data_IF_976136008666
#
_entry.id   IF_976136008666
#
_cell.length_a   1.000
_cell.length_b   1.000
_cell.length_c   1.000
_cell.angle_alpha   90.00
_cell.angle_beta   90.00
_cell.angle_gamma   90.00
#
_symmetry.space_group_name_H-M   'P 1'
#
loop_
_entity.id
_entity.type
_entity.pdbx_description
1 polymer ?
#
# COMPACT_ATOMS: atom_id res chain seq x y z
N UNK A 1 -2.47 -10.24 -31.10
CA UNK A 1 -1.76 -9.80 -29.82
C UNK A 1 -2.49 -8.87 -29.32
N UNK A 2 -3.50 -8.30 -29.04
CA UNK A 2 -4.10 -6.73 -28.40
C UNK A 2 -3.78 -6.54 -26.91
N UNK A 3 -2.53 -6.09 -26.80
CA UNK A 3 -2.54 -5.86 -24.76
C UNK A 3 -3.37 -5.32 -24.12
N UNK A 4 -3.84 -5.77 -23.03
CA UNK A 4 -4.61 -5.56 -22.10
C UNK A 4 -4.33 -4.31 -21.36
N UNK A 5 -4.08 -2.88 -21.72
CA UNK A 5 -2.96 -1.86 -21.28
C UNK A 5 -4.72 -1.47 -20.41
N UNK A 6 -6.20 -1.35 -20.81
CA UNK A 6 -7.34 -1.30 -20.22
C UNK A 6 -7.32 -1.58 -18.19
N UNK A 7 -6.52 -2.53 -18.17
CA UNK A 7 -6.61 -3.07 -16.59
C UNK A 7 -5.55 -2.29 -15.91
N UNK A 8 -4.54 -1.71 -16.01
CA UNK A 8 -3.49 -1.37 -15.49
C UNK A 8 -3.68 0.17 -14.91
N UNK A 9 -4.35 0.57 -15.94
CA UNK A 9 -5.11 1.98 -15.32
C UNK A 9 -6.29 2.13 -14.60
N UNK A 10 -7.11 0.70 -14.22
CA UNK A 10 -8.05 0.84 -13.51
C UNK A 10 -7.46 0.96 -12.17
N UNK A 11 -6.49 -0.32 -11.86
CA UNK A 11 -5.59 -0.70 -10.55
C UNK A 11 -5.22 0.66 -10.45
N UNK A 12 -4.23 1.46 -10.90
CA UNK A 12 -3.40 2.88 -10.50
C UNK A 12 -4.73 3.32 -10.00
N UNK A 13 -6.06 3.91 -10.84
CA UNK A 13 -6.79 4.88 -10.32
C UNK A 13 -7.45 4.39 -8.76
N UNK A 14 -7.48 2.98 -8.42
CA UNK A 14 -7.60 2.70 -7.03
C UNK A 14 -7.02 2.39 -6.07
N UNK A 15 -5.46 2.21 -6.27
CA UNK A 15 -4.40 2.21 -5.37
C UNK A 15 -4.12 3.84 -4.80
N UNK A 16 -4.28 4.59 -5.55
CA UNK A 16 -3.75 5.95 -5.12
C UNK A 16 -5.10 6.81 -4.63
N UNK A 17 -6.26 5.96 -5.02
CA UNK A 17 -7.71 6.47 -4.33
C UNK A 17 -7.48 6.19 -2.79
N UNK A 18 -7.30 4.64 -2.28
CA UNK A 18 -6.98 4.19 -1.13
C UNK A 18 -5.87 4.77 -0.32
N UNK A 19 -5.14 5.60 -0.62
CA UNK A 19 -4.22 6.22 -0.12
C UNK A 19 -4.46 8.14 0.07
N UNK A 20 -5.05 8.56 -0.49
CA UNK A 20 -5.20 9.78 -1.07
C UNK A 20 -6.22 10.43 -0.65
N UNK A 21 -7.48 9.76 -0.41
CA UNK A 21 -9.00 9.81 -0.20
C UNK A 21 -9.78 9.18 1.52
N UNK A 22 -8.96 9.86 2.31
CA UNK A 22 -9.31 9.85 3.88
C UNK A 22 -10.76 10.86 4.01
N UNK A 23 -10.34 12.13 2.81
CA UNK A 23 -11.35 12.99 3.20
C UNK A 23 -12.82 12.78 2.39
N UNK A 24 -13.30 11.65 1.71
CA UNK A 24 -14.45 11.73 0.74
C UNK A 24 -14.64 10.15 1.36
N UNK A 25 -14.66 9.21 2.21
CA UNK A 25 -15.18 8.19 2.55
C UNK A 25 -16.37 8.83 3.39
N UNK A 26 -17.63 8.05 3.01
CA UNK A 26 -18.56 7.91 3.39
C UNK A 26 -18.24 6.82 4.98
N UNK A 27 -18.41 7.56 5.68
CA UNK A 27 -18.46 6.61 7.39
C UNK A 27 -19.88 6.20 8.09
N UNK A 28 -19.58 4.94 8.25
CA UNK A 28 -20.74 3.80 8.31
C UNK A 28 -20.81 3.04 9.86
N UNK A 29 -21.59 3.55 10.60
CA UNK A 29 -21.84 2.46 11.73
C UNK A 29 -22.62 1.66 12.24
N UNK A 30 -23.91 1.42 11.33
CA UNK A 30 -24.91 0.88 10.66
C UNK A 30 -25.51 -0.02 9.60
N UNK A 31 -26.14 -1.36 9.80
CA UNK A 31 -26.45 -1.72 8.86
C UNK A 31 -27.20 -1.12 7.90
N UNK A 32 -28.13 -0.18 8.49
CA UNK A 32 -28.85 0.69 7.59
C UNK A 32 -28.11 1.74 6.47
N UNK A 33 -26.94 2.62 7.23
CA UNK A 33 -26.16 3.27 6.76
C UNK A 33 -25.19 2.79 5.61
N UNK A 34 -24.81 1.58 6.30
CA UNK A 34 -23.96 0.56 5.10
C UNK A 34 -24.75 0.35 3.97
N UNK A 35 -26.49 -0.17 4.22
CA UNK A 35 -27.23 -0.38 2.80
C UNK A 35 -27.23 0.97 2.00
N UNK A 36 -27.51 2.15 2.54
CA UNK A 36 -27.75 3.35 1.96
C UNK A 36 -26.60 3.83 1.27
N UNK A 37 -25.43 3.98 1.34
CA UNK A 37 -23.90 4.13 1.27
C UNK A 37 -23.65 3.15 -0.22
N UNK A 38 -24.63 1.94 0.20
CA UNK A 38 -23.97 1.30 -0.99
C UNK A 38 -25.02 0.67 -2.20
N UNK A 39 -26.38 1.15 -1.85
CA UNK A 39 -27.25 1.68 -2.82
C UNK A 39 -27.48 2.61 -3.25
N UNK A 40 -26.36 3.96 -3.12
CA UNK A 40 -26.17 5.02 -4.06
C UNK A 40 -25.03 4.77 -4.62
N UNK A 41 -23.86 3.71 -4.66
CA UNK A 41 -23.20 3.68 -5.13
C UNK A 41 -22.84 3.35 -6.77
N UNK A 42 -24.19 4.47 -7.38
CA UNK A 42 -23.99 4.04 -8.73
C UNK A 42 -23.21 5.05 -9.04
N UNK A 43 -22.63 5.96 -8.50
CA UNK A 43 -21.15 6.61 -8.48
C UNK A 43 -19.96 5.95 -8.31
N UNK A 44 -19.02 5.37 -9.41
CA UNK A 44 -17.79 5.17 -9.55
C UNK A 44 -17.01 5.88 -8.13
N UNK A 45 -16.50 4.80 -7.58
CA UNK A 45 -15.52 5.36 -6.32
C UNK A 45 -15.68 5.93 -4.59
N UNK A 46 -16.95 5.00 -4.54
CA UNK A 46 -17.16 5.45 -3.59
C UNK A 46 -16.40 4.46 -2.43
N UNK A 47 -15.77 5.18 -1.93
CA UNK A 47 -15.16 4.54 -0.39
C UNK A 47 -16.36 4.73 0.70
N UNK A 48 -16.33 3.51 1.36
CA UNK A 48 -17.46 3.05 2.25
C UNK A 48 -16.26 2.99 3.54
N UNK A 49 -16.37 3.66 4.95
CA UNK A 49 -15.17 3.19 5.56
C UNK A 49 -16.47 2.87 6.69
N UNK A 50 -16.06 1.70 7.75
CA UNK A 50 -16.47 1.39 8.90
C UNK A 50 -15.65 2.28 10.19
N UNK A 51 -17.12 2.68 10.57
CA UNK A 51 -16.57 3.34 12.34
C UNK A 51 -16.63 2.42 13.33
N UNK A 52 -17.52 1.11 13.24
CA UNK A 52 -17.93 0.45 14.22
C UNK A 52 -18.56 -1.13 13.62
N UNK A 53 -18.92 -2.30 13.98
CA UNK A 53 -19.01 -3.37 14.19
C UNK A 53 -20.44 -3.28 13.44
N UNK A 54 -20.78 -3.75 12.76
CA UNK A 54 -22.15 -3.83 11.46
C UNK A 54 -22.81 -5.52 11.90
N UNK A 55 -24.34 -5.57 12.41
CA UNK A 55 -24.57 -6.69 12.57
C UNK A 55 -25.72 -6.39 11.28
N UNK A 56 -25.92 -7.19 10.52
CA UNK A 56 -27.18 -7.28 9.13
C UNK A 56 -27.97 -8.12 9.63
N UNK A 57 -29.39 -7.83 9.48
CA UNK A 57 -30.46 -9.13 9.05
C UNK A 57 -30.78 -9.36 8.11
N UNK A 58 -30.48 -9.09 6.73
CA UNK A 58 -30.22 -9.88 5.80
C UNK A 58 -29.29 -9.88 4.56
N UNK A 59 -29.01 -10.46 4.05
CA UNK A 59 -27.66 -10.82 2.84
C UNK A 59 -27.41 -8.59 2.57
N UNK A 60 -25.86 -8.10 1.93
CA UNK A 60 -25.96 -7.53 1.58
C UNK A 60 -25.55 -7.67 0.26
N UNK A 61 -26.64 -7.22 -0.67
CA UNK A 61 -26.32 -7.42 -2.26
C UNK A 61 -25.36 -6.79 -3.33
N UNK A 62 -24.34 -6.47 -3.71
CA UNK A 62 -23.73 -5.64 -4.67
C UNK A 62 -24.06 -6.28 -6.13
N UNK A 63 -25.16 -5.82 -6.40
CA UNK A 63 -25.25 -5.99 -8.07
C UNK A 63 -24.77 -4.80 -9.17
N UNK A 64 -23.87 -3.79 -9.00
CA UNK A 64 -23.05 -2.78 -10.19
C UNK A 64 -22.50 -1.70 -9.45
N UNK A 65 -22.33 -1.20 -10.28
CA UNK A 65 -21.31 -0.05 -9.90
C UNK A 65 -19.99 -0.63 -9.71
N UNK A 66 -18.90 0.35 -8.55
CA UNK A 66 -17.49 0.08 -7.81
C UNK A 66 -17.23 1.08 -6.74
N UNK A 67 -17.33 -0.17 -5.68
CA UNK A 67 -17.05 -0.33 -4.32
C UNK A 67 -16.32 -0.18 -3.75
N UNK A 68 -15.63 0.38 -2.95
CA UNK A 68 -14.68 0.32 -1.90
C UNK A 68 -15.16 0.05 -0.56
N UNK A 69 -15.02 -0.71 0.10
CA UNK A 69 -14.85 -1.21 1.91
C UNK A 69 -13.79 -1.49 2.42
N UNK A 70 -13.85 0.01 3.30
CA UNK A 70 -13.05 -0.28 4.06
C UNK A 70 -13.71 -0.82 5.60
N UNK A 71 -13.01 -1.93 5.75
CA UNK A 71 -13.50 -2.31 7.12
C UNK A 71 -13.00 -1.61 8.51
N UNK A 72 -11.66 -0.73 8.43
CA UNK A 72 -10.82 -0.34 9.15
C UNK A 72 -10.97 -1.10 11.02
N UNK A 73 -10.38 -2.23 10.68
CA UNK A 73 -10.69 -3.36 11.70
C UNK A 73 -11.52 -3.31 12.40
N UNK A 74 -13.44 -3.28 11.76
CA UNK A 74 -14.08 -3.50 12.20
C UNK A 74 -14.66 -4.74 11.94
N UNK A 75 -16.01 -5.06 11.86
CA UNK A 75 -16.78 -6.71 11.83
C UNK A 75 -18.12 -6.08 11.01
N UNK A 76 -18.45 -6.74 9.94
CA UNK A 76 -19.32 -7.18 9.49
C UNK A 76 -19.90 -8.47 9.95
N UNK A 77 -21.12 -8.78 10.29
CA UNK A 77 -21.78 -9.69 10.57
C UNK A 77 -23.17 -10.41 9.90
N UNK A 78 -23.64 -11.30 9.63
CA UNK A 78 -25.21 -12.17 9.54
C UNK A 78 -24.96 -13.52 10.81
N UNK A 79 -25.97 -12.88 11.13
CA UNK A 79 -26.18 -14.60 12.40
C UNK A 79 -27.87 -15.10 11.65
N UNK A 80 -28.64 -15.98 11.21
CA UNK A 80 -29.38 -16.71 10.99
C UNK A 80 -29.42 -17.98 12.00
N UNK A 81 -30.85 -18.03 12.17
CA UNK A 81 -31.76 -19.40 13.10
C UNK A 81 -32.47 -20.01 11.82
N UNK A 82 -31.97 -21.04 11.67
CA UNK A 82 -32.82 -22.33 10.69
C UNK A 82 -33.05 -21.92 9.06
N UNK A 83 -31.82 -21.00 8.56
CA UNK A 83 -32.08 -20.47 7.34
C UNK A 83 -30.89 -20.19 6.81
N UNK A 84 -30.06 -19.73 5.52
CA UNK A 84 -29.09 -19.31 5.22
C UNK A 84 -28.73 -18.27 5.48
N UNK A 85 -27.10 -18.14 6.19
CA UNK A 85 -26.63 -17.09 6.48
C UNK A 85 -25.15 -16.69 5.30
N UNK A 86 -26.37 -15.60 4.70
CA UNK A 86 -25.32 -15.07 3.59
C UNK A 86 -24.61 -13.68 3.88
N UNK A 87 -23.69 -13.29 4.19
CA UNK A 87 -23.16 -11.85 4.60
C UNK A 87 -23.43 -10.56 3.10
N UNK A 88 -22.18 -11.10 2.48
CA UNK A 88 -22.21 -10.51 1.73
C UNK A 88 -22.68 -10.77 -0.21
N UNK A 89 -22.82 -10.76 -0.93
CA UNK A 89 -23.52 -11.31 -2.18
C UNK A 89 -23.04 -10.01 -3.28
N UNK A 90 -22.01 -10.74 -4.01
CA UNK A 90 -21.64 -9.78 -5.12
C UNK A 90 -21.98 -10.61 -6.66
N UNK A 91 -23.04 -10.29 -7.09
CA UNK A 91 -23.84 -10.50 -8.58
C UNK A 91 -23.52 -9.88 -9.49
N UNK A 92 -22.95 -8.11 -9.56
CA UNK A 92 -22.35 -7.84 -10.55
C UNK A 92 -21.53 -6.13 -9.89
N UNK A 93 -20.64 -5.39 -10.66
CA UNK A 93 -20.16 -4.38 -10.51
C UNK A 93 -18.79 -4.99 -9.53
N UNK A 94 -18.01 -3.58 -8.99
CA UNK A 94 -16.72 -4.17 -8.53
C UNK A 94 -16.98 -4.09 -7.12
N UNK A 95 -16.26 -5.40 -6.47
CA UNK A 95 -16.28 -4.87 -4.75
C UNK A 95 -14.82 -4.86 -4.63
N UNK A 96 -14.23 -4.13 -3.88
CA UNK A 96 -12.83 -3.87 -3.24
C UNK A 96 -12.66 -3.77 -1.55
N UNK A 97 -12.04 -4.94 -1.35
CA UNK A 97 -12.51 -4.92 0.72
C UNK A 97 -10.90 -4.91 1.10
N UNK A 98 -10.73 -3.70 2.12
CA UNK A 98 -9.54 -3.18 2.68
C UNK A 98 -9.61 -2.67 3.83
N UNK A 99 -8.32 -2.41 5.09
CA UNK A 99 -8.64 -2.23 6.05
C UNK A 99 -8.57 -3.16 7.23
N UNK A 100 -8.49 -3.94 7.17
CA UNK A 100 -8.35 -5.51 7.64
C UNK A 100 -9.54 -5.58 8.66
N UNK A 101 -10.25 -6.26 9.22
CA UNK A 101 -11.13 -6.23 10.39
C UNK A 101 -11.86 -8.06 9.32
N UNK A 102 -13.57 -8.24 9.75
CA UNK A 102 -14.02 -9.54 9.55
C UNK A 102 -15.32 -9.28 8.79
N UNK A 103 -15.68 -9.91 8.02
CA UNK A 103 -16.77 -10.49 7.05
C UNK A 103 -16.90 -11.75 7.90
N UNK A 104 -18.36 -11.99 8.65
CA UNK A 104 -18.51 -13.23 9.20
C UNK A 104 -20.03 -13.76 9.03
N UNK A 105 -20.24 -14.61 8.91
CA UNK A 105 -21.64 -15.51 8.64
C UNK A 105 -21.84 -16.51 9.54
N UNK A 106 -22.99 -16.56 10.11
CA UNK A 106 -22.87 -17.83 10.83
C UNK A 106 -24.43 -18.45 11.23
N UNK A 107 -24.66 -19.61 11.22
CA UNK A 107 -26.62 -20.16 11.41
C UNK A 107 -26.07 -20.67 13.02
N UNK A 108 -27.44 -20.70 13.50
CA UNK A 108 -27.60 -21.15 14.61
C UNK A 108 -29.20 -21.91 14.38
N UNK A 109 -29.18 -23.48 15.28
CA UNK A 109 -30.05 -24.58 15.40
C UNK A 109 -29.82 -25.52 15.07
N UNK A 110 -30.65 -26.62 15.49
CA UNK A 110 -30.17 -28.09 15.50
C UNK A 110 -30.83 -28.62 14.88
N UNK A 111 -31.97 -28.11 13.87
CA UNK A 111 -32.72 -29.03 13.04
C UNK A 111 -32.29 -29.30 11.53
N UNK A 112 -32.55 -31.24 11.03
CA UNK A 112 -32.11 -31.22 9.87
C UNK A 112 -32.88 -30.96 8.56
N UNK A 113 -31.91 -29.58 7.92
CA UNK A 113 -32.60 -29.36 6.69
C UNK A 113 -31.23 -28.75 6.00
N UNK A 114 -31.50 -29.26 4.78
CA UNK A 114 -30.27 -29.40 3.83
C UNK A 114 -30.14 -27.97 3.25
N UNK A 115 -29.91 -26.97 3.63
CA UNK A 115 -29.87 -25.60 3.22
C UNK A 115 -29.52 -24.75 3.95
N UNK A 116 -28.91 -24.58 4.88
CA UNK A 116 -27.96 -23.90 5.83
C UNK A 116 -26.96 -23.64 5.80
N UNK A 117 -26.42 -23.34 4.95
CA UNK A 117 -24.65 -22.67 4.40
C UNK A 117 -24.46 -21.27 5.25
N UNK A 118 -23.35 -21.17 5.77
CA UNK A 118 -23.21 -20.03 6.27
C UNK A 118 -22.02 -19.28 5.15
N UNK A 119 -21.94 -18.23 4.47
CA UNK A 119 -21.62 -18.06 3.64
C UNK A 119 -21.17 -16.57 3.92
N UNK A 120 -19.64 -16.33 3.96
CA UNK A 120 -19.14 -15.06 4.39
C UNK A 120 -19.13 -13.74 3.20
N UNK A 121 -18.63 -14.90 1.92
CA UNK A 121 -19.24 -13.82 0.94
C UNK A 121 -19.28 -14.12 -0.64
N UNK A 122 -20.08 -14.29 -1.27
CA UNK A 122 -20.89 -15.27 -2.13
C UNK A 122 -20.50 -14.11 -3.17
N UNK A 123 -20.12 -14.68 -4.63
CA UNK A 123 -19.74 -13.99 -5.77
C UNK A 123 -19.98 -14.87 -6.90
N UNK A 124 -20.96 -14.10 -7.73
CA UNK A 124 -21.92 -14.89 -8.80
C UNK A 124 -21.77 -13.90 -9.69
N UNK A 125 -20.67 -13.00 -9.90
CA UNK A 125 -20.40 -12.02 -10.94
C UNK A 125 -20.00 -10.90 -10.42
N UNK A 126 -19.57 -9.77 -11.99
CA UNK A 126 -18.97 -8.93 -11.24
C UNK A 126 -17.43 -8.89 -11.22
N UNK A 127 -16.89 -7.96 -10.32
CA UNK A 127 -15.47 -8.26 -9.72
C UNK A 127 -15.31 -7.97 -8.29
N UNK A 128 -14.49 -9.24 -7.48
CA UNK A 128 -13.88 -8.68 -6.30
C UNK A 128 -12.54 -9.03 -6.06
N UNK A 129 -12.36 -7.90 -5.22
CA UNK A 129 -10.56 -7.91 -4.80
C UNK A 129 -10.45 -7.77 -3.31
N UNK A 130 -9.50 -8.27 -2.67
CA UNK A 130 -9.63 -8.29 -1.48
C UNK A 130 -8.59 -8.10 -0.86
N UNK A 131 -7.81 -7.24 -0.45
CA UNK A 131 -6.46 -6.53 -0.03
C UNK A 131 -6.62 -7.34 1.36
N UNK A 132 -7.13 -7.16 2.07
CA UNK A 132 -7.20 -7.34 3.42
C UNK A 132 -8.46 -7.39 4.16
N UNK A 133 -8.33 -8.45 5.08
CA UNK A 133 -9.51 -9.01 5.71
C UNK A 133 -9.38 -10.38 6.48
N UNK A 134 -10.36 -10.61 7.22
CA UNK A 134 -10.53 -12.03 7.53
C UNK A 134 -12.12 -12.51 7.41
N UNK A 135 -12.21 -13.81 6.58
CA UNK A 135 -13.45 -14.27 6.51
C UNK A 135 -13.74 -15.42 7.33
N UNK A 136 -15.08 -15.32 7.85
CA UNK A 136 -15.30 -16.96 8.85
C UNK A 136 -16.85 -17.13 8.27
N UNK A 137 -17.04 -18.35 8.23
CA UNK A 137 -18.37 -19.00 8.14
C UNK A 137 -18.48 -20.04 9.34
N UNK A 138 -19.58 -20.18 9.91
CA UNK A 138 -19.63 -21.19 11.16
C UNK A 138 -21.11 -21.71 10.67
N UNK A 139 -21.28 -23.17 10.28
CA UNK A 139 -22.53 -23.75 9.79
C UNK A 139 -22.66 -24.84 11.25
N UNK A 140 -24.03 -24.38 11.92
CA UNK A 140 -24.35 -25.57 13.00
C UNK A 140 -25.01 -26.49 12.37
N UNK A 141 -24.54 -26.85 11.10
CA UNK A 141 -25.80 -28.12 10.73
C UNK A 141 -25.46 -27.81 9.16
N UNK A 142 -25.14 -28.19 8.42
CA UNK A 142 -24.52 -27.83 6.56
C UNK A 142 -23.10 -27.64 6.22
N UNK A 143 -23.01 -26.25 5.38
CA UNK A 143 -21.87 -26.37 4.91
C UNK A 143 -21.34 -24.82 5.29
N UNK A 144 -20.56 -24.74 5.76
CA UNK A 144 -19.73 -23.30 5.68
C UNK A 144 -18.66 -22.88 4.61
N UNK A 145 -18.96 -21.81 3.81
CA UNK A 145 -18.46 -21.23 3.22
C UNK A 145 -17.91 -19.57 3.41
N UNK A 146 -16.31 -19.85 3.27
CA UNK A 146 -15.60 -17.99 3.69
C UNK A 146 -15.39 -17.65 2.10
N UNK A 147 -15.42 -17.97 1.29
CA UNK A 147 -15.28 -16.95 -0.07
C UNK A 147 -16.21 -18.35 -1.42
N UNK A 148 -17.22 -18.25 -1.60
CA UNK A 148 -18.01 -18.96 -2.37
C UNK A 148 -17.95 -18.86 -3.81
N UNK A 149 -17.31 -18.85 -4.70
CA UNK A 149 -17.11 -18.33 -5.97
C UNK A 149 -18.00 -19.36 -6.63
N UNK A 150 -19.04 -18.96 -7.51
CA UNK A 150 -19.76 -19.78 -7.81
C UNK A 150 -18.70 -20.36 -9.29
N UNK A 151 -18.58 -21.18 -9.33
CA UNK A 151 -18.69 -22.53 -10.46
C UNK A 151 -17.90 -22.34 -11.43
N UNK A 152 -17.22 -21.09 -11.79
CA UNK A 152 -16.09 -20.67 -12.96
C UNK A 152 -14.67 -19.64 -12.39
N UNK A 153 -15.27 -19.51 -10.98
CA UNK A 153 -14.42 -18.78 -10.36
C UNK A 153 -13.18 -19.07 -8.98
N UNK A 154 -11.94 -18.67 -9.47
CA UNK A 154 -11.22 -19.25 -8.06
C UNK A 154 -10.86 -18.37 -6.99
N UNK A 155 -10.74 -18.73 -5.73
CA UNK A 155 -10.24 -17.74 -4.48
C UNK A 155 -9.40 -16.76 -5.28
N UNK A 156 -7.92 -17.41 -5.84
CA UNK A 156 -6.88 -16.96 -6.51
C UNK A 156 -7.18 -15.49 -7.35
N UNK A 157 -8.10 -15.45 -7.93
CA UNK A 157 -8.51 -14.81 -8.89
C UNK A 157 -9.25 -13.10 -7.94
N UNK A 158 -9.74 -13.27 -6.73
CA UNK A 158 -10.34 -12.07 -5.85
C UNK A 158 -8.74 -11.46 -5.20
N UNK A 159 -7.59 -12.24 -5.01
CA UNK A 159 -6.35 -11.72 -4.34
C UNK A 159 -5.51 -10.84 -5.10
N UNK A 160 -5.53 -9.64 -4.97
CA UNK A 160 -4.48 -8.60 -5.82
C UNK A 160 -3.08 -9.11 -5.92
N UNK A 161 -2.18 -8.51 -6.63
CA UNK A 161 -0.89 -8.37 -6.12
C UNK A 161 -0.77 -7.48 -5.57
N UNK A 162 0.27 -8.09 -4.50
CA UNK A 162 0.72 -7.20 -3.04
C UNK A 162 -0.21 -7.28 -1.65
N UNK A 163 -0.93 -8.57 -2.04
CA UNK A 163 -1.71 -9.25 -0.85
C UNK A 163 -1.50 -10.83 -1.05
N UNK A 164 -1.99 -11.57 -0.49
CA UNK A 164 -1.82 -13.29 -0.10
C UNK A 164 -2.93 -13.62 0.87
N UNK A 165 -3.23 -14.84 0.76
CA UNK A 165 -4.16 -15.72 1.80
C UNK A 165 -3.14 -16.27 3.00
N UNK A 166 -3.11 -15.77 3.82
CA UNK A 166 -1.97 -16.57 5.44
C UNK A 166 -2.82 -18.08 5.88
N UNK A 167 -4.09 -17.93 5.66
CA UNK A 167 -4.87 -18.91 6.34
C UNK A 167 -6.24 -19.53 5.76
N UNK A 168 -6.03 -20.27 5.55
CA UNK A 168 -7.44 -21.06 5.16
C UNK A 168 -7.68 -22.41 6.06
N UNK A 169 -8.37 -22.83 6.47
CA UNK A 169 -8.92 -23.82 7.63
C UNK A 169 -10.27 -24.13 7.29
N UNK A 170 -10.62 -25.52 7.30
CA UNK A 170 -12.05 -26.01 7.32
C UNK A 170 -11.84 -26.54 8.64
N UNK A 171 -12.95 -26.73 9.38
CA UNK A 171 -12.70 -27.79 10.39
C UNK A 171 -14.17 -28.43 10.52
N UNK A 172 -14.34 -29.88 11.03
CA UNK A 172 -15.62 -29.95 11.01
C UNK A 172 -16.13 -31.29 10.16
N UNK A 173 -16.42 -32.57 11.03
CA UNK A 173 -17.05 -33.43 9.76
C UNK A 173 -18.62 -33.89 10.09
N UNK A 174 -19.24 -33.17 11.47
CA UNK A 174 -20.65 -33.44 11.98
C UNK A 174 -20.85 -32.45 12.85
N UNK A 175 -21.79 -31.89 12.86
CA UNK A 175 -22.53 -31.05 13.22
C UNK A 175 -21.89 -29.37 13.08
N UNK A 176 -20.97 -28.90 14.02
CA UNK A 176 -20.15 -27.67 13.53
C UNK A 176 -19.22 -27.62 12.52
N UNK A 177 -19.44 -26.67 11.31
CA UNK A 177 -18.77 -26.76 10.34
C UNK A 177 -18.50 -25.33 10.52
N UNK A 178 -16.83 -25.20 10.39
CA UNK A 178 -16.16 -23.63 10.52
C UNK A 178 -15.28 -23.90 9.03
N UNK A 179 -15.69 -22.69 8.55
CA UNK A 179 -14.02 -22.47 7.77
C UNK A 179 -13.77 -20.79 8.09
N UNK A 180 -12.44 -20.55 7.59
CA UNK A 180 -11.84 -19.23 8.41
C UNK A 180 -10.41 -19.36 7.00
N UNK A 181 -10.54 -17.82 6.71
CA UNK A 181 -9.59 -17.22 5.74
C UNK A 181 -9.53 -16.17 5.91
N UNK A 182 -7.77 -15.48 6.20
CA UNK A 182 -7.30 -14.64 5.96
C UNK A 182 -6.81 -13.88 4.97
N UNK A 183 -7.05 -12.38 4.17
CA UNK A 183 -5.99 -11.96 3.24
C UNK A 183 -5.28 -10.84 4.02
N UNK A 184 -3.67 -11.06 3.56
CA UNK A 184 -2.92 -10.07 4.34
C UNK A 184 -2.35 -9.24 3.25
N UNK A 185 -1.56 -8.17 3.26
CA UNK A 185 -0.73 -7.29 2.57
C UNK A 185 0.58 -7.80 2.58
N UNK A 186 1.54 -7.67 1.38
CA UNK A 186 2.74 -8.18 1.35
C UNK A 186 3.63 -7.17 1.66
N UNK A 187 4.50 -7.17 2.49
CA UNK A 187 5.24 -5.93 3.11
C UNK A 187 6.80 -6.19 2.23
N UNK A 188 6.88 -5.06 1.51
CA UNK A 188 8.32 -4.70 0.89
C UNK A 188 9.21 -3.99 1.37
N UNK A 189 10.44 -3.99 1.73
CA UNK A 189 11.21 -3.76 2.18
C UNK A 189 12.11 -2.44 1.32
N UNK A 190 12.13 -1.22 2.13
CA UNK A 190 12.70 0.35 1.55
C UNK A 190 14.25 0.12 2.01
N UNK A 191 15.42 0.11 1.56
CA UNK A 191 16.61 0.44 1.94
C UNK A 191 17.19 1.38 1.26
N UNK A 192 18.23 2.45 1.71
CA UNK A 192 18.53 4.00 1.67
C UNK A 192 20.21 4.12 1.79
N UNK A 193 21.27 3.61 0.74
CA UNK A 193 22.99 3.52 0.72
C UNK A 193 22.82 5.13 0.89
N UNK A 194 23.16 5.71 1.83
CA UNK A 194 23.68 7.46 1.82
C UNK A 194 25.09 7.45 0.73
N UNK A 195 25.48 6.39 0.75
CA UNK A 195 26.98 6.60 -0.06
C UNK A 195 28.03 7.36 0.59
N UNK A 196 28.06 7.43 1.65
CA UNK A 196 28.36 7.70 3.00
C UNK A 196 28.38 9.02 3.18
N UNK A 197 27.19 9.38 3.20
CA UNK A 197 26.36 10.62 3.50
C UNK A 197 25.79 9.77 5.35
N UNK A 198 25.50 10.97 6.03
CA UNK A 198 24.89 10.75 6.78
C UNK A 198 23.53 11.21 6.78
N UNK A 199 22.35 10.28 7.82
CA UNK A 199 21.02 11.08 7.83
C UNK A 199 20.48 10.92 9.18
N UNK A 200 19.54 12.25 9.41
CA UNK A 200 19.27 12.14 11.25
C UNK A 200 17.49 11.43 11.14
N UNK A 201 17.05 11.48 9.95
CA UNK A 201 15.53 10.38 9.67
C UNK A 201 16.11 9.45 8.73
N UNK A 202 15.99 8.18 9.42
CA UNK A 202 16.00 6.76 8.81
C UNK A 202 14.90 6.62 7.26
N UNK A 203 14.32 7.58 7.29
CA UNK A 203 13.07 6.81 5.93
C UNK A 203 12.25 6.38 6.75
N UNK A 204 11.35 5.46 5.95
CA UNK A 204 10.37 4.31 5.59
C UNK A 204 11.14 3.21 5.36
N UNK A 205 10.82 2.24 6.43
CA UNK A 205 12.00 1.18 6.43
C UNK A 205 10.73 0.00 5.28
N UNK A 206 9.56 -0.16 5.32
CA UNK A 206 9.01 -0.92 4.69
C UNK A 206 7.45 -0.50 4.33
N UNK A 207 7.03 -0.48 3.17
CA UNK A 207 5.86 -0.17 2.63
C UNK A 207 5.07 -1.55 1.82
N UNK A 208 3.44 -1.33 2.33
CA UNK A 208 2.12 -2.30 1.57
C UNK A 208 1.92 -1.26 0.59
N UNK A 209 0.76 -1.76 -0.34
CA UNK A 209 0.00 -1.29 -1.56
C UNK A 209 -0.57 -0.55 -0.93
N UNK A 210 -1.17 -0.48 0.80
CA UNK A 210 -1.79 0.73 1.37
C UNK A 210 -1.14 1.57 2.19
N UNK A 211 0.20 0.97 1.59
CA UNK A 211 1.19 2.48 2.62
C UNK A 211 1.00 4.19 1.80
N UNK A 212 0.92 4.94 2.77
CA UNK A 212 0.53 6.49 1.88
C UNK A 212 2.00 6.63 1.57
N UNK A 213 2.04 7.81 0.50
CA UNK A 213 3.42 8.28 -0.27
C UNK A 213 4.10 9.20 1.18
N UNK A 214 5.65 8.68 1.10
CA UNK A 214 6.76 8.73 1.98
C UNK A 214 7.25 9.80 1.31
N UNK A 215 8.32 10.82 2.36
CA UNK A 215 9.39 11.04 1.80
C UNK A 215 10.39 10.87 1.69
N UNK A 216 11.66 10.51 1.04
CA UNK A 216 13.02 10.19 1.29
C UNK A 216 13.47 11.00 2.27
N UNK A 217 14.57 10.47 2.89
CA UNK A 217 15.12 10.80 3.61
C UNK A 217 16.00 11.72 3.27
N UNK A 218 16.22 13.06 4.40
CA UNK A 218 17.50 13.72 3.78
C UNK A 218 18.64 13.78 4.46
N UNK A 219 19.54 13.52 3.65
CA UNK A 219 21.14 13.54 3.93
C UNK A 219 22.11 14.10 3.60
N UNK A 220 23.80 14.72 4.21
CA UNK A 220 24.29 15.41 4.27
C UNK A 220 25.63 14.70 4.19
N UNK A 221 26.96 15.23 3.67
CA UNK A 221 27.88 14.51 3.24
C UNK A 221 29.14 15.94 3.56
N UNK A 222 30.15 15.38 4.35
CA UNK A 222 30.66 16.94 4.69
C UNK A 222 31.81 16.92 3.04
N UNK A 223 31.70 17.87 2.83
CA UNK A 223 32.52 18.56 1.68
C UNK A 223 32.07 17.98 0.31
N UNK A 224 30.62 17.74 0.34
CA UNK A 224 29.37 17.64 -0.91
C UNK A 224 27.98 18.06 -0.86
N UNK A 225 27.54 18.63 -1.41
CA UNK A 225 26.43 18.87 -2.01
C UNK A 225 25.37 17.35 -2.10
N UNK A 226 24.40 17.68 -1.66
CA UNK A 226 23.22 16.36 -2.08
C UNK A 226 22.82 16.80 -3.31
N UNK A 227 23.11 15.41 -4.41
CA UNK A 227 22.35 16.16 -5.68
C UNK A 227 21.02 15.67 -6.00
N UNK A 228 20.62 13.69 -5.64
CA UNK A 228 19.71 13.46 -5.25
C UNK A 228 19.72 11.50 -4.87
N UNK A 229 18.57 11.24 -4.98
CA UNK A 229 18.37 10.21 -4.91
C UNK A 229 17.77 9.26 -6.10
N UNK A 230 18.72 8.40 -6.33
CA UNK A 230 18.24 7.17 -7.43
C UNK A 230 17.58 5.62 -7.51
N UNK A 231 16.94 5.86 -7.73
CA UNK A 231 16.11 4.28 -7.98
C UNK A 231 16.36 3.75 -9.29
N UNK A 232 16.89 2.15 -9.39
CA UNK A 232 17.06 1.46 -10.40
C UNK A 232 18.45 2.28 -11.73
N UNK A 233 18.89 3.01 -10.70
CA UNK A 233 19.76 4.19 -11.81
C UNK A 233 19.39 5.63 -12.16
N UNK A 234 17.86 5.72 -11.80
CA UNK A 234 17.44 6.61 -12.24
C UNK A 234 17.52 7.83 -10.89
N UNK A 235 17.76 9.50 -11.34
CA UNK A 235 17.01 10.17 -10.40
C UNK A 235 15.51 9.90 -9.91
N UNK A 236 15.08 10.45 -9.06
CA UNK A 236 13.88 10.15 -7.99
C UNK A 236 13.43 11.52 -7.94
N UNK A 237 12.28 11.96 -8.28
CA UNK A 237 11.44 13.41 -7.65
C UNK A 237 11.06 12.76 -6.56
N UNK A 238 11.59 13.20 -5.28
CA UNK A 238 11.32 13.08 -3.56
C UNK A 238 9.82 13.42 -3.43
N UNK A 239 8.73 13.74 -4.00
CA UNK A 239 7.69 14.06 -3.69
C UNK A 239 6.50 13.49 -3.86
N UNK A 240 6.61 12.03 -4.35
CA UNK A 240 5.74 11.06 -4.67
C UNK A 240 6.04 9.62 -4.56
N UNK A 241 6.65 8.96 -3.61
CA UNK A 241 6.84 7.45 -3.49
C UNK A 241 6.46 6.78 -2.41
N UNK A 242 5.99 5.55 -2.73
CA UNK A 242 5.95 4.70 -3.80
C UNK A 242 5.09 4.92 -4.82
N UNK A 243 5.24 5.26 -6.37
CA UNK A 243 4.69 5.62 -7.39
C UNK A 243 3.69 4.58 -7.52
N UNK A 244 2.22 4.84 -7.90
CA UNK A 244 1.24 3.73 -8.11
C UNK A 244 1.86 2.65 -9.51
N UNK A 245 2.40 2.83 -9.77
CA UNK A 245 3.37 1.44 -10.66
C UNK A 245 3.69 0.96 -9.73
N UNK A 246 4.76 1.08 -8.83
CA UNK A 246 5.64 0.69 -7.59
C UNK A 246 4.85 -0.17 -7.10
N UNK A 247 4.12 0.14 -6.19
CA UNK A 247 2.84 -0.49 -5.58
C UNK A 247 2.38 -1.54 -6.63
N UNK A 248 2.09 -1.62 -7.86
CA UNK A 248 1.16 -2.38 -8.34
C UNK A 248 2.61 -3.44 -8.60
N UNK A 249 3.80 -3.42 -8.81
CA UNK A 249 4.40 -4.19 -9.28
C UNK A 249 5.15 -4.73 -7.66
N UNK A 250 5.05 -4.24 -7.02
CA UNK A 250 5.34 -5.19 -5.51
C UNK A 250 6.77 -5.81 -5.70
N UNK A 251 7.45 -4.89 -5.28
CA UNK A 251 9.21 -5.21 -4.68
C UNK A 251 9.89 -4.27 -3.93
N UNK A 252 10.77 -4.59 -2.99
CA UNK A 252 11.57 -4.13 -2.18
C UNK A 252 12.53 -2.98 -3.18
N UNK A 253 12.70 -1.61 -2.26
CA UNK A 253 13.22 -0.12 -2.90
C UNK A 253 14.30 -0.39 -2.63
N UNK A 254 15.30 -0.13 -3.34
CA UNK A 254 16.76 0.53 -3.06
C UNK A 254 16.58 1.72 -3.40
N UNK A 255 17.16 3.13 -2.71
CA UNK A 255 17.96 3.62 -3.13
C UNK A 255 19.19 4.05 -2.95
N UNK A 256 19.64 5.18 -3.40
CA UNK A 256 20.82 5.70 -3.50
C UNK A 256 20.99 6.84 -3.85
N UNK A 257 22.03 7.47 -3.01
CA UNK A 257 22.22 9.02 -2.40
C UNK A 257 23.21 9.07 -4.25
N UNK A 258 23.21 10.30 -4.75
CA UNK A 258 24.17 10.81 -5.53
C UNK A 258 24.58 12.54 -5.06
N UNK A 259 26.04 12.50 -4.76
CA UNK A 259 26.57 13.53 -4.75
C UNK A 259 27.38 14.52 -5.72
N UNK A 260 27.28 15.82 -5.14
CA UNK A 260 28.58 16.51 -6.22
C UNK A 260 29.08 17.27 -5.03
N UNK A 261 30.96 17.06 -5.39
CA UNK A 261 31.88 17.36 -4.87
C UNK A 261 31.62 18.85 -4.54
N UNK A 262 31.98 19.67 -3.63
CA UNK A 262 32.45 21.16 -3.11
C UNK A 262 33.56 21.64 -3.52
N UNK A 263 33.61 22.06 -5.00
CA UNK A 263 34.85 23.17 -4.56
C UNK A 263 35.07 24.27 -4.49
N UNK A 264 36.26 24.28 -3.86
CA UNK A 264 36.45 25.65 -3.29
C UNK A 264 37.86 26.38 -3.66
N UNK A 265 37.41 27.39 -4.08
CA UNK A 265 38.31 28.85 -4.65
C UNK A 265 39.19 29.55 -3.28
N UNK A 266 40.81 29.52 -3.69
CA UNK A 266 41.83 29.62 -3.07
C UNK A 266 42.44 30.83 -3.77
N UNK A 267 42.36 31.71 -3.13
CA UNK A 267 42.85 33.40 -3.39
C UNK A 267 44.25 33.38 -2.57
N UNK A 268 45.14 34.41 -3.13
CA UNK A 268 46.94 34.63 -3.16
C UNK A 268 46.42 36.25 -2.89
N UNK A 269 46.72 36.76 -1.83
CA UNK A 269 47.32 37.78 -1.62
C UNK A 269 48.65 37.76 -1.85
N UNK A 270 49.31 38.43 -2.50
CA UNK A 270 50.77 38.49 -3.19
C UNK A 270 51.32 39.32 -2.45
N UNK A 271 50.95 40.86 -1.55
CA UNK A 271 51.40 41.96 -1.06
C UNK A 271 51.88 42.72 -1.81
N UNK A 272 51.68 42.92 -3.06
CA UNK A 272 52.28 43.80 -4.32
C UNK A 272 53.38 43.10 -5.22
N UNK A 273 53.44 41.80 -4.68
CA UNK A 273 54.19 40.45 -6.00
C UNK A 273 53.88 40.70 -7.17
N UNK A 274 54.08 40.00 -7.86
CA UNK A 274 53.41 39.37 -9.17
C UNK A 274 52.45 38.38 -8.78
N UNK A 275 50.98 38.65 -9.66
CA UNK A 275 50.17 37.91 -9.14
C UNK A 275 49.98 36.51 -9.98
N UNK A 276 49.49 35.64 -8.83
CA UNK A 276 49.79 34.25 -8.60
C UNK A 276 48.04 34.08 -8.97
N UNK A 277 47.60 32.83 -10.19
CA UNK A 277 46.68 32.73 -10.17
C UNK A 277 46.02 32.05 -9.31
N UNK A 278 44.50 32.09 -8.86
CA UNK A 278 43.89 31.45 -7.81
C UNK A 278 43.66 29.69 -8.06
N UNK A 279 43.65 29.57 -7.07
CA UNK A 279 43.97 27.79 -6.81
C UNK A 279 42.55 27.61 -6.55
N UNK A 280 41.91 25.66 -6.48
CA UNK A 280 41.11 25.00 -6.53
C UNK A 280 41.37 24.18 -5.60
N UNK A 281 40.47 23.92 -4.38
CA UNK A 281 40.71 22.46 -3.62
C UNK A 281 39.35 22.20 -2.83
N UNK A 282 39.21 20.82 -3.07
CA UNK A 282 38.20 20.43 -2.10
C UNK A 282 38.48 19.67 -1.51
N UNK A 283 37.43 18.40 -0.62
CA UNK A 283 37.84 17.75 0.59
C UNK A 283 38.66 16.51 0.14
N UNK A 284 38.76 15.84 -1.27
CA UNK A 284 39.20 14.44 -1.64
C UNK A 284 40.78 15.12 -2.45
N UNK A 285 41.15 16.23 -2.60
CA UNK A 285 42.77 16.93 -3.04
C UNK A 285 43.04 17.80 -2.20
N UNK A 286 42.74 18.16 -0.99
CA UNK A 286 42.98 19.52 -0.24
C UNK A 286 44.16 20.22 -1.45
N UNK A 287 44.40 20.87 -0.24
CA UNK A 287 45.84 22.14 -0.89
C UNK A 287 46.99 21.11 -0.99
N UNK A 288 48.43 20.75 -1.98
CA UNK A 288 49.16 20.17 -1.61
C UNK A 288 49.93 21.11 -1.75
N UNK A 289 50.23 22.31 -1.99
CA UNK A 289 51.24 23.30 -1.79
C UNK A 289 50.93 24.49 -1.95
N UNK A 290 51.71 25.94 -1.24
CA UNK A 290 51.32 27.30 -1.80
C UNK A 290 52.39 27.32 -2.23
N UNK A 291 51.98 28.19 -3.76
CA UNK A 291 52.85 28.96 -4.50
C UNK A 291 53.65 29.77 -3.91
N UNK A 292 55.01 30.00 -4.26
CA UNK A 292 55.97 30.87 -3.57
C UNK A 292 55.67 32.45 -4.66
N UNK A 293 55.42 33.37 -3.96
CA UNK A 293 54.86 34.71 -4.53
C UNK A 293 56.57 35.13 -4.99
N UNK A 294 56.30 36.24 -6.00
CA UNK A 294 57.68 37.04 -6.46
C UNK A 294 57.50 38.89 -5.98
N UNK A 295 58.38 39.07 -5.62
CA UNK A 295 58.02 40.83 -5.84
C UNK A 295 59.71 41.45 -5.55
N UNK A 296 59.85 42.47 -6.94
CA UNK A 296 61.20 42.97 -7.29
C UNK A 296 61.63 43.16 -6.34
N UNK A 297 62.97 43.52 -5.61
CA UNK A 297 63.44 43.69 -4.53
C UNK A 297 63.31 43.19 -3.24
N UNK A 298 62.64 42.36 -3.05
CA UNK A 298 61.91 41.51 -2.03
C UNK A 298 62.72 40.19 -1.87
N UNK A 299 62.90 39.42 -0.57
CA UNK A 299 62.89 37.97 -0.67
C UNK A 299 61.56 37.78 0.11
N UNK A 300 60.53 36.49 -0.28
CA UNK A 300 59.31 36.40 0.68
C UNK A 300 60.05 35.15 1.71
N UNK A 301 59.53 35.37 3.07
CA UNK A 301 60.09 35.16 4.55
C UNK A 301 58.98 34.14 5.06
N UNK A 302 57.83 33.84 4.01
CA UNK A 302 56.78 32.96 4.45
C UNK A 302 55.38 34.10 4.44
#
# INVERSE_FOLDING_TARGET
MKRNSGLIGWIVLIVGLLCSVRGGAVDVGSAAALRDALGNATVSGNVVMLTGDVSLSSTLNITGGTMILDLNGMQISITKNKAEAKCISVTGGTLEITGGGFISAQTTGTEWFSDRAAIALSYDGGTVRIYRATFNAIASDGTAYTLDPNNDYTVDNMIPAGAYMTNSSDYGSTGLVSSSITVALTNYNVSYNTSGGTTTNPGTPSYTIETPDFTLPTVTKNGYTFADWTYNGNPVNPTALPTTADRVTSKDMAFGATWTLISYKVVYDVAGGTAIQDGLYNIETGISSLPTPKREGYVFNG
#
